data_IF_042203499484
#
_entry.id   IF_042203499484
#
_cell.length_a   1.000
_cell.length_b   1.000
_cell.length_c   1.000
_cell.angle_alpha   90.00
_cell.angle_beta   90.00
_cell.angle_gamma   90.00
#
_symmetry.space_group_name_H-M   'P 1'
#
loop_
_entity.id
_entity.type
_entity.pdbx_description
1 polymer ?
#
# COMPACT_ATOMS: atom_id res chain seq x y z
N UNK A 1 16.82 -0.98 -38.19
CA UNK A 1 16.34 -1.78 -37.06
C UNK A 1 17.78 -2.87 -37.38
N UNK A 2 18.62 -3.05 -36.63
CA UNK A 2 19.68 -3.90 -36.74
C UNK A 2 21.35 -3.63 -35.91
N UNK A 3 20.67 -3.12 -34.42
CA UNK A 3 22.38 -3.34 -33.80
C UNK A 3 22.08 -3.38 -32.41
N UNK A 4 21.97 -4.74 -32.41
CA UNK A 4 21.80 -4.95 -30.69
C UNK A 4 22.30 -6.73 -30.55
N UNK A 5 22.90 -7.53 -30.71
CA UNK A 5 23.66 -8.74 -30.04
C UNK A 5 24.80 -9.24 -30.97
N UNK A 6 25.93 -8.92 -30.90
CA UNK A 6 26.65 -9.47 -30.86
C UNK A 6 27.31 -10.73 -30.18
N UNK A 7 26.49 -10.94 -29.07
CA UNK A 7 27.57 -11.39 -28.15
C UNK A 7 26.69 -12.61 -27.59
N UNK A 8 26.20 -12.99 -28.39
CA UNK A 8 25.26 -14.36 -27.96
C UNK A 8 25.84 -15.18 -28.86
N UNK A 9 26.45 -15.35 -29.90
CA UNK A 9 26.76 -15.79 -30.97
C UNK A 9 28.66 -16.51 -30.34
N UNK A 10 28.97 -15.29 -29.68
CA UNK A 10 30.35 -15.68 -29.13
C UNK A 10 30.01 -16.62 -28.06
N UNK A 11 29.05 -16.25 -27.21
CA UNK A 11 29.14 -17.11 -25.60
C UNK A 11 27.87 -18.70 -26.27
N UNK A 12 27.39 -18.81 -27.33
CA UNK A 12 26.99 -19.93 -28.19
C UNK A 12 28.02 -20.66 -28.36
N UNK A 13 29.12 -20.29 -28.86
CA UNK A 13 30.17 -21.35 -29.50
C UNK A 13 30.94 -21.68 -28.35
N UNK A 14 31.19 -20.32 -27.22
CA UNK A 14 32.01 -21.30 -26.00
C UNK A 14 31.69 -22.05 -25.38
N UNK A 15 29.81 -21.92 -25.02
CA UNK A 15 29.46 -23.26 -24.80
C UNK A 15 29.15 -24.80 -25.37
N UNK A 16 29.32 -24.23 -26.60
CA UNK A 16 29.82 -25.56 -27.53
C UNK A 16 30.89 -26.07 -27.67
N UNK A 17 32.14 -25.21 -27.30
CA UNK A 17 33.32 -25.62 -27.09
C UNK A 17 33.58 -26.49 -25.91
N UNK A 18 32.92 -25.67 -24.40
CA UNK A 18 32.81 -26.46 -23.66
C UNK A 18 32.29 -27.71 -23.31
N UNK A 19 30.92 -27.90 -23.83
CA UNK A 19 30.36 -29.32 -24.01
C UNK A 19 31.01 -30.59 -24.94
N UNK A 20 31.86 -30.01 -26.00
CA UNK A 20 32.59 -30.76 -26.48
C UNK A 20 33.76 -31.70 -25.76
N UNK A 21 34.52 -30.41 -25.20
CA UNK A 21 35.41 -30.80 -23.77
C UNK A 21 35.02 -31.68 -22.15
N UNK A 22 33.86 -31.57 -22.43
CA UNK A 22 33.22 -32.59 -21.67
C UNK A 22 32.70 -34.33 -21.87
N UNK A 23 34.24 -34.99 -21.87
CA UNK A 23 33.71 -36.35 -22.38
C UNK A 23 32.57 -37.05 -23.10
N UNK A 24 32.37 -37.96 -23.96
CA UNK A 24 31.32 -38.90 -23.56
C UNK A 24 30.83 -39.57 -22.54
N UNK A 25 31.54 -39.68 -21.21
CA UNK A 25 31.23 -40.49 -20.53
C UNK A 25 30.00 -39.56 -19.67
N UNK A 26 30.21 -38.47 -19.78
CA UNK A 26 29.16 -37.27 -18.59
C UNK A 26 27.94 -37.10 -19.81
N UNK A 27 28.13 -37.14 -20.27
CA UNK A 27 26.82 -37.05 -21.41
C UNK A 27 25.64 -38.83 -21.25
N UNK A 28 26.45 -39.62 -21.14
CA UNK A 28 26.15 -41.10 -21.07
C UNK A 28 25.29 -41.23 -19.44
N UNK A 29 26.05 -40.49 -18.90
CA UNK A 29 25.25 -40.31 -17.68
C UNK A 29 24.54 -39.20 -16.97
N UNK A 30 24.04 -38.63 -18.15
CA UNK A 30 23.07 -37.64 -17.46
C UNK A 30 21.57 -38.46 -18.75
N UNK A 31 21.75 -38.50 -19.89
CA UNK A 31 21.22 -39.42 -20.29
C UNK A 31 20.63 -41.00 -19.82
N UNK A 32 21.24 -41.22 -18.77
CA UNK A 32 21.07 -42.70 -18.31
C UNK A 32 19.82 -42.19 -17.22
N UNK A 33 19.88 -40.86 -16.42
CA UNK A 33 19.38 -40.44 -14.71
C UNK A 33 18.32 -39.80 -15.87
N UNK A 34 18.18 -39.19 -16.77
CA UNK A 34 16.92 -38.84 -17.64
C UNK A 34 15.98 -39.46 -17.99
N UNK A 35 16.22 -41.09 -18.54
CA UNK A 35 15.61 -42.18 -18.75
C UNK A 35 15.55 -43.21 -17.45
N UNK A 36 15.90 -42.79 -16.41
CA UNK A 36 15.57 -43.23 -15.11
C UNK A 36 14.28 -42.35 -14.94
N UNK A 37 14.67 -41.34 -14.83
CA UNK A 37 13.37 -40.26 -14.38
C UNK A 37 12.06 -40.25 -15.34
N UNK A 38 12.36 -40.53 -16.37
CA UNK A 38 11.41 -40.76 -17.17
C UNK A 38 10.65 -42.50 -16.96
N UNK A 39 11.47 -43.24 -17.22
CA UNK A 39 10.54 -44.50 -16.38
C UNK A 39 9.80 -44.47 -15.09
N UNK A 40 10.62 -43.95 -14.17
CA UNK A 40 10.41 -43.89 -13.16
C UNK A 40 8.42 -43.22 -13.01
N UNK A 41 8.32 -42.16 -13.77
CA UNK A 41 7.01 -41.12 -13.92
C UNK A 41 6.03 -42.10 -14.71
N UNK A 42 6.74 -42.93 -15.79
CA UNK A 42 5.32 -43.76 -16.38
C UNK A 42 5.08 -45.03 -15.76
N UNK A 43 6.07 -46.01 -14.65
CA UNK A 43 5.54 -46.47 -13.77
C UNK A 43 4.76 -46.32 -12.84
N UNK A 44 4.04 -45.22 -12.81
CA UNK A 44 3.09 -44.47 -11.69
C UNK A 44 1.97 -44.47 -12.21
N UNK A 45 1.80 -44.58 -13.46
CA UNK A 45 0.56 -44.32 -14.24
C UNK A 45 -0.32 -44.95 -14.28
N UNK A 46 0.03 -46.37 -13.98
CA UNK A 46 -0.96 -47.82 -14.31
C UNK A 46 -1.64 -47.90 -12.59
N UNK A 47 -1.33 -47.61 -11.14
CA UNK A 47 -1.81 -47.70 -10.24
C UNK A 47 -3.37 -46.99 -10.39
N UNK A 48 -4.50 -47.61 -10.19
CA UNK A 48 -5.30 -46.98 -9.59
C UNK A 48 -5.34 -46.22 -8.70
N UNK A 49 -5.58 -44.28 -9.21
CA UNK A 49 -5.35 -43.50 -8.77
C UNK A 49 -6.15 -43.44 -7.47
N UNK A 50 -5.96 -43.59 -5.93
CA UNK A 50 -7.13 -43.60 -5.22
C UNK A 50 -8.01 -42.39 -5.37
N UNK A 51 -8.81 -42.08 -5.22
CA UNK A 51 -9.95 -40.69 -5.19
C UNK A 51 -9.19 -39.75 -4.38
N UNK A 52 -8.52 -38.41 -5.04
CA UNK A 52 -8.44 -37.24 -4.35
C UNK A 52 -8.95 -37.45 -3.19
N UNK A 53 -8.64 -36.94 -1.67
CA UNK A 53 -9.55 -36.53 -0.39
C UNK A 53 -10.49 -35.55 -0.99
N UNK A 54 -11.65 -35.74 -0.97
CA UNK A 54 -12.73 -34.60 -1.40
C UNK A 54 -12.02 -33.32 -0.75
N UNK A 55 -11.86 -32.57 -1.76
CA UNK A 55 -11.47 -31.11 -1.13
C UNK A 55 -11.82 -30.42 0.59
N UNK A 56 -11.39 -30.00 0.95
CA UNK A 56 -12.07 -29.54 2.89
C UNK A 56 -13.36 -28.93 1.77
N UNK A 57 -14.70 -28.96 2.64
CA UNK A 57 -15.89 -28.14 1.87
C UNK A 57 -15.39 -26.71 2.12
N UNK A 58 -15.79 -25.95 1.27
CA UNK A 58 -15.25 -24.49 1.26
C UNK A 58 -15.91 -24.27 2.65
N UNK A 59 -14.70 -23.48 3.19
CA UNK A 59 -14.95 -22.37 4.64
C UNK A 59 -16.42 -21.96 3.78
N UNK A 60 -17.19 -21.77 4.75
CA UNK A 60 -18.64 -20.97 4.44
C UNK A 60 -18.06 -19.12 3.98
N UNK A 61 -18.65 -18.99 2.73
CA UNK A 61 -18.62 -17.77 2.46
C UNK A 61 -18.40 -16.74 3.78
N UNK A 62 -17.82 -15.69 4.21
CA UNK A 62 -18.34 -14.78 5.32
C UNK A 62 -19.10 -13.65 5.19
N UNK A 63 -19.93 -13.25 5.69
CA UNK A 63 -21.27 -12.40 4.40
C UNK A 63 -20.03 -11.13 4.26
N UNK A 64 -21.52 -10.84 2.72
CA UNK A 64 -21.01 -9.54 2.24
C UNK A 64 -21.16 -8.26 3.17
N UNK A 65 -20.50 -7.27 3.22
CA UNK A 65 -20.28 -6.28 4.56
C UNK A 65 -20.86 -5.18 3.15
N UNK A 66 -21.33 -3.76 4.10
CA UNK A 66 -21.79 -2.97 3.03
C UNK A 66 -20.84 -1.61 2.61
N UNK A 67 -19.61 -1.88 2.29
CA UNK A 67 -18.56 -0.99 2.17
C UNK A 67 -17.86 -1.53 1.27
N UNK A 68 -16.76 -1.56 0.30
CA UNK A 68 -15.77 -0.97 1.32
C UNK A 68 -15.43 0.03 1.74
N UNK A 69 -14.75 0.15 2.43
CA UNK A 69 -14.48 2.08 2.55
C UNK A 69 -13.15 2.16 3.35
N UNK A 70 -12.82 3.20 2.95
CA UNK A 70 -11.47 3.73 3.86
C UNK A 70 -11.36 4.83 4.50
N UNK A 71 -10.72 4.68 5.38
CA UNK A 71 -10.26 5.71 6.42
C UNK A 71 -8.66 6.21 6.85
N UNK A 72 -8.35 7.16 6.43
CA UNK A 72 -6.83 7.88 6.22
C UNK A 72 -6.49 8.72 7.37
N UNK A 73 -6.14 8.63 8.81
CA UNK A 73 -6.15 9.53 9.67
C UNK A 73 -4.62 10.23 9.35
N UNK A 74 -4.23 11.57 9.64
CA UNK A 74 -3.13 12.34 9.70
C UNK A 74 -2.67 12.42 10.69
N UNK A 75 -2.56 11.60 11.51
CA UNK A 75 -2.22 11.42 12.92
C UNK A 75 -2.22 12.22 13.93
N UNK A 76 -1.31 12.35 15.19
CA UNK A 76 -1.82 13.37 16.64
C UNK A 76 -3.10 12.49 17.06
N UNK A 77 -3.67 13.05 17.57
CA UNK A 77 -4.70 12.45 18.39
C UNK A 77 -5.96 12.20 16.92
N UNK A 78 -6.44 10.74 16.95
CA UNK A 78 -7.25 10.05 16.34
C UNK A 78 -8.57 10.97 16.09
N UNK A 79 -9.27 10.91 14.76
CA UNK A 79 -10.40 11.39 14.89
C UNK A 79 -11.35 10.26 14.87
N UNK A 80 -12.09 10.05 16.39
CA UNK A 80 -12.88 9.36 16.53
C UNK A 80 -14.10 8.90 15.48
N UNK A 81 -15.20 10.53 15.18
CA UNK A 81 -16.29 10.53 14.37
C UNK A 81 -15.92 9.59 13.18
N UNK A 82 -14.33 9.65 12.71
CA UNK A 82 -14.27 9.13 11.48
C UNK A 82 -14.13 7.39 11.38
N UNK A 83 -13.70 6.98 12.75
CA UNK A 83 -13.56 5.76 13.00
C UNK A 83 -14.80 5.03 13.09
N UNK A 84 -15.76 6.00 13.95
CA UNK A 84 -17.08 6.02 14.23
C UNK A 84 -18.22 5.82 12.61
N UNK A 85 -17.68 6.30 11.79
CA UNK A 85 -18.01 6.64 10.57
C UNK A 85 -18.06 5.46 9.57
N UNK A 86 -16.81 4.84 9.59
CA UNK A 86 -16.14 4.02 8.90
C UNK A 86 -16.89 2.97 9.57
N UNK A 87 -17.41 2.63 10.73
CA UNK A 87 -17.88 1.04 11.79
C UNK A 87 -19.72 1.60 10.89
N UNK A 88 -19.74 2.59 11.25
CA UNK A 88 -21.34 2.46 10.42
C UNK A 88 -21.48 2.18 9.18
N UNK A 89 -20.64 3.24 7.93
CA UNK A 89 -20.72 2.51 6.71
C UNK A 89 -20.62 1.03 6.62
N UNK A 90 -19.83 0.05 7.22
CA UNK A 90 -19.59 -1.38 7.17
C UNK A 90 -20.72 -1.67 7.65
N UNK A 91 -21.56 -1.51 8.56
CA UNK A 91 -22.75 -2.22 9.25
C UNK A 91 -23.58 -2.09 8.66
N UNK A 92 -23.86 -0.93 7.74
CA UNK A 92 -25.08 -0.60 6.40
C UNK A 92 -25.69 0.43 7.14
N UNK A 93 -25.04 1.21 8.27
CA UNK A 93 -25.84 2.43 8.66
C UNK A 93 -25.85 2.55 10.25
N UNK A 94 -26.38 4.26 10.59
CA UNK A 94 -26.09 4.30 12.12
C UNK A 94 -27.00 3.74 12.78
N UNK A 95 -28.27 3.31 12.25
CA UNK A 95 -29.96 3.10 12.88
C UNK A 95 -29.85 0.88 12.49
N UNK A 96 -28.52 0.47 12.10
CA UNK A 96 -28.42 -0.50 11.51
C UNK A 96 -27.92 -1.33 13.08
N UNK A 97 -29.23 -3.10 13.30
CA UNK A 97 -29.11 -3.40 14.34
C UNK A 97 -27.71 -4.73 14.46
N UNK A 98 -26.75 -4.42 12.98
CA UNK A 98 -25.88 -5.58 12.86
C UNK A 98 -24.61 -4.60 13.55
N UNK A 99 -23.91 -5.89 14.23
CA UNK A 99 -22.89 -5.36 15.43
C UNK A 99 -21.23 -5.83 14.12
N UNK A 100 -20.17 -4.72 14.00
CA UNK A 100 -18.98 -5.04 13.28
C UNK A 100 -17.79 -5.67 14.17
N UNK A 101 -16.90 -6.61 14.38
CA UNK A 101 -15.63 -7.15 14.95
C UNK A 101 -14.62 -6.08 13.97
N UNK A 102 -13.81 -5.43 15.00
CA UNK A 102 -12.96 -4.90 14.42
C UNK A 102 -11.51 -5.11 15.15
N UNK A 103 -10.35 -5.19 14.08
CA UNK A 103 -9.22 -5.68 14.44
C UNK A 103 -7.99 -4.45 14.24
N UNK A 104 -7.18 -4.29 15.33
CA UNK A 104 -6.60 -2.93 14.90
C UNK A 104 -5.18 -4.06 15.30
N UNK A 105 -4.13 -3.58 14.49
CA UNK A 105 -3.12 -3.87 13.68
C UNK A 105 -2.23 -2.91 14.11
N UNK A 106 -1.03 -3.43 14.57
CA UNK A 106 0.75 -2.58 14.55
C UNK A 106 1.49 -3.43 14.89
N UNK A 107 2.61 -3.16 14.55
CA UNK A 107 4.04 -3.91 15.09
C UNK A 107 4.89 -3.72 16.19
N UNK A 108 4.36 -2.86 17.00
CA UNK A 108 4.66 -2.66 18.99
C UNK A 108 3.83 -1.93 18.94
N UNK A 109 3.91 -1.68 20.42
CA UNK A 109 2.95 -0.58 21.40
C UNK A 109 2.14 -1.50 22.45
N UNK A 110 0.70 -1.15 22.61
CA UNK A 110 0.25 -1.37 23.61
C UNK A 110 -1.27 -2.06 23.05
N UNK A 111 -2.32 -2.21 24.14
CA UNK A 111 -3.66 -2.26 23.40
C UNK A 111 -4.76 -1.44 23.83
N UNK A 112 -4.43 -0.31 23.65
CA UNK A 112 -5.05 1.02 24.10
C UNK A 112 -6.66 1.23 23.00
N UNK A 113 -5.97 0.93 22.18
CA UNK A 113 -7.01 0.74 20.87
C UNK A 113 -8.02 0.07 20.85
N UNK A 114 -8.05 -0.66 21.51
CA UNK A 114 -9.13 -2.23 22.09
C UNK A 114 -10.14 -1.27 22.73
N UNK A 115 -10.14 -0.83 24.03
CA UNK A 115 -10.92 -0.26 24.52
C UNK A 115 -11.45 1.05 24.01
N UNK A 116 -10.76 2.10 23.46
CA UNK A 116 -11.85 2.87 22.90
C UNK A 116 -12.71 2.56 21.83
N UNK A 117 -12.03 1.51 20.95
CA UNK A 117 -13.10 1.16 19.56
C UNK A 117 -14.13 0.21 20.44
N UNK A 118 -14.14 -0.85 21.12
CA UNK A 118 -14.61 -1.71 21.48
C UNK A 118 -15.94 -0.64 22.16
N UNK A 119 -15.82 0.72 23.03
CA UNK A 119 -16.79 1.48 23.28
C UNK A 119 -17.57 2.35 22.07
N UNK A 120 -17.05 2.11 20.85
CA UNK A 120 -17.64 3.00 20.07
C UNK A 120 -19.01 1.52 19.53
N UNK A 121 -20.41 2.69 19.24
CA UNK A 121 -21.78 2.44 18.90
C UNK A 121 -21.49 0.95 17.12
N UNK A 122 -22.14 0.12 17.85
CA UNK A 122 -21.96 -0.89 16.60
C UNK A 122 -20.98 -1.40 16.81
N UNK A 123 -19.90 -1.86 17.42
CA UNK A 123 -18.78 -3.17 17.68
C UNK A 123 -19.42 -3.94 18.69
N UNK A 124 -19.16 -5.31 17.90
CA UNK A 124 -19.33 -6.54 18.69
C UNK A 124 -18.25 -6.84 19.53
N UNK A 125 -17.23 -7.09 18.79
CA UNK A 125 -15.40 -7.19 19.79
C UNK A 125 -14.46 -6.47 18.93
N UNK A 126 -13.63 -5.81 19.64
CA UNK A 126 -12.51 -5.41 19.15
C UNK A 126 -11.35 -5.84 20.13
N UNK A 127 -9.96 -6.48 18.91
CA UNK A 127 -8.82 -6.66 19.65
C UNK A 127 -7.93 -6.08 18.87
N UNK A 128 -6.51 -5.63 19.49
CA UNK A 128 -5.36 -5.25 18.88
C UNK A 128 -4.72 -6.34 18.99
N UNK A 129 -3.86 -6.61 18.17
CA UNK A 129 -3.13 -7.61 17.49
C UNK A 129 -1.48 -7.01 17.40
N UNK A 130 -0.94 -7.46 17.77
CA UNK A 130 0.82 -6.81 17.72
C UNK A 130 1.86 -8.30 16.78
N UNK A 131 1.85 -7.55 15.86
CA UNK A 131 2.79 -8.46 14.73
C UNK A 131 3.79 -7.90 14.56
N UNK A 132 5.22 -8.25 15.13
CA UNK A 132 6.03 -7.22 14.84
C UNK A 132 7.42 -8.24 14.49
N UNK A 133 7.12 -9.62 13.52
CA UNK A 133 7.78 -9.90 12.61
C UNK A 133 7.28 -10.84 11.67
N UNK A 134 7.81 -11.51 9.93
CA UNK A 134 6.85 -11.81 9.36
C UNK A 134 6.52 -13.54 9.73
N UNK A 135 7.19 -14.51 10.80
CA UNK A 135 6.36 -15.19 11.53
C UNK A 135 5.35 -15.39 11.67
N UNK A 136 5.07 -14.06 12.97
CA UNK A 136 3.58 -13.82 13.70
C UNK A 136 2.64 -13.67 12.41
N UNK A 137 3.19 -12.86 11.23
CA UNK A 137 1.86 -12.26 10.13
C UNK A 137 1.66 -13.45 9.14
N UNK A 138 2.62 -14.63 9.78
CA UNK A 138 2.10 -15.80 8.99
C UNK A 138 1.24 -16.92 9.95
N UNK A 139 0.86 -16.53 11.49
CA UNK A 139 0.74 -17.33 12.18
C UNK A 139 -1.16 -17.70 11.84
N UNK A 140 -1.36 -18.97 11.70
CA UNK A 140 -2.89 -18.98 11.40
C UNK A 140 -3.79 -18.25 12.42
N UNK A 141 -3.99 -18.75 13.65
CA UNK A 141 -4.37 -18.08 14.29
C UNK A 141 -4.42 -16.23 14.32
N UNK A 142 -3.76 -15.93 14.37
CA UNK A 142 -3.50 -14.00 13.70
C UNK A 142 -4.33 -13.80 12.42
N UNK A 143 -4.00 -14.71 11.60
CA UNK A 143 -4.44 -14.41 10.16
C UNK A 143 -6.18 -14.69 9.92
N UNK A 144 -6.52 -15.85 10.98
CA UNK A 144 -7.90 -15.99 11.17
C UNK A 144 -8.70 -14.77 11.64
N UNK A 145 -7.69 -14.29 12.90
CA UNK A 145 -8.80 -13.46 13.68
C UNK A 145 -9.00 -12.26 12.49
N UNK A 146 -7.71 -11.87 11.57
CA UNK A 146 -7.94 -10.52 10.79
C UNK A 146 -8.87 -10.87 9.91
N UNK A 147 -8.94 -12.25 9.12
CA UNK A 147 -10.24 -12.88 7.99
C UNK A 147 -11.53 -12.48 8.79
N UNK A 148 -11.22 -13.01 9.76
CA UNK A 148 -13.02 -12.81 10.65
C UNK A 148 -13.51 -11.14 10.70
N UNK A 149 -12.61 -10.59 10.69
CA UNK A 149 -12.83 -8.71 11.19
C UNK A 149 -13.56 -8.70 10.07
N UNK A 150 -14.69 -7.54 10.38
CA UNK A 150 -15.27 -6.72 9.57
C UNK A 150 -14.69 -4.86 9.26
N UNK A 151 -13.72 -4.94 10.37
CA UNK A 151 -13.08 -3.82 10.38
C UNK A 151 -11.51 -3.87 10.71
N UNK A 152 -10.86 -3.21 9.68
CA UNK A 152 -9.63 -3.22 10.41
C UNK A 152 -8.72 -1.75 10.61
N UNK A 153 -8.12 -1.41 11.54
CA UNK A 153 -7.66 -0.43 12.01
C UNK A 153 -6.11 -0.26 11.96
N UNK A 154 -5.56 0.37 11.45
CA UNK A 154 -4.11 -0.09 11.07
C UNK A 154 -3.21 1.40 12.13
N UNK A 155 -2.67 1.11 13.33
CA UNK A 155 -2.05 2.29 14.31
C UNK A 155 -1.22 3.08 13.87
N UNK A 156 -0.95 4.17 13.93
CA UNK A 156 0.51 4.74 14.15
C UNK A 156 2.06 4.02 14.70
N UNK A 157 3.20 4.51 13.76
CA UNK A 157 4.11 3.48 14.35
C UNK A 157 5.40 3.69 13.02
N UNK A 158 5.84 3.06 12.20
CA UNK A 158 7.04 2.73 11.46
C UNK A 158 6.41 1.99 10.40
N UNK A 159 6.32 2.96 8.97
CA UNK A 159 6.10 2.14 8.07
C UNK A 159 7.00 1.30 7.44
N UNK A 160 7.91 1.56 7.37
CA UNK A 160 9.09 0.66 7.14
C UNK A 160 9.07 -0.59 7.91
N UNK A 161 8.61 -1.04 9.23
CA UNK A 161 9.00 -2.13 10.01
C UNK A 161 7.64 -2.60 9.63
N UNK A 162 6.05 -2.19 9.41
CA UNK A 162 5.01 -2.59 8.38
C UNK A 162 5.48 -3.03 7.21
N UNK A 163 5.79 -2.79 5.98
CA UNK A 163 6.07 -3.35 4.66
C UNK A 163 7.21 -4.58 5.20
N UNK A 164 8.15 -4.40 6.04
CA UNK A 164 8.99 -5.35 6.34
C UNK A 164 8.29 -7.02 6.91
N UNK A 165 7.54 -6.44 7.54
CA UNK A 165 6.98 -7.29 8.34
C UNK A 165 6.13 -7.83 7.98
N UNK A 166 5.15 -7.58 7.05
CA UNK A 166 3.44 -7.94 6.83
C UNK A 166 3.12 -8.17 5.14
N UNK A 167 4.03 -7.04 3.76
CA UNK A 167 4.17 -7.34 2.68
C UNK A 167 4.41 -8.86 2.05
N UNK A 168 3.89 -9.28 1.26
CA UNK A 168 3.98 -11.11 0.79
C UNK A 168 3.46 -11.92 1.80
N UNK A 169 2.74 -12.14 3.28
CA UNK A 169 2.51 -12.44 4.00
C UNK A 169 0.90 -13.23 4.20
N UNK A 170 0.75 -14.39 4.66
CA UNK A 170 -0.58 -14.38 4.64
C UNK A 170 -1.54 -12.94 5.59
N UNK A 171 -0.98 -12.32 6.46
CA UNK A 171 -1.68 -11.39 7.21
C UNK A 171 -2.03 -10.05 6.06
N UNK A 172 -1.37 -9.59 5.05
CA UNK A 172 -1.49 -9.37 3.71
C UNK A 172 -2.65 -9.82 2.96
N UNK A 173 -2.67 -11.08 2.80
CA UNK A 173 -3.72 -11.70 1.90
C UNK A 173 -5.20 -11.29 2.75
N UNK A 174 -4.74 -11.65 3.95
CA UNK A 174 -6.23 -11.65 5.21
C UNK A 174 -6.92 -10.18 5.31
N UNK A 175 -6.36 -9.14 5.10
CA UNK A 175 -6.19 -7.60 5.17
C UNK A 175 -7.11 -7.48 3.90
N UNK A 176 -6.35 -7.95 2.35
CA UNK A 176 -6.98 -7.94 1.46
C UNK A 176 -8.62 -8.12 1.18
N UNK A 177 -8.49 -9.61 1.52
CA UNK A 177 -9.78 -10.30 1.90
C UNK A 177 -11.25 -9.65 2.43
N UNK A 178 -10.60 -8.68 3.33
CA UNK A 178 -11.73 -7.97 4.15
C UNK A 178 -12.40 -6.92 3.31
N UNK A 179 -11.14 -6.17 2.70
CA UNK A 179 -11.66 -4.98 2.03
C UNK A 179 -12.72 -5.35 0.68
N UNK A 180 -11.86 -7.26 -0.05
CA UNK A 180 -12.89 -7.30 -0.84
C UNK A 180 -14.01 -7.73 -0.82
N UNK A 181 -15.04 -7.96 0.46
CA UNK A 181 -15.60 -8.56 1.17
C UNK A 181 -16.67 -7.48 1.63
N UNK A 182 -16.29 -6.19 1.17
CA UNK A 182 -17.24 -4.81 1.46
C UNK A 182 -16.77 -4.24 2.99
N UNK A 183 -15.10 -4.51 3.76
CA UNK A 183 -15.30 -4.64 4.95
C UNK A 183 -14.35 -2.79 5.28
N UNK A 184 -14.01 -2.54 5.84
CA UNK A 184 -13.38 -1.17 6.59
C UNK A 184 -11.97 -1.50 6.38
N UNK A 185 -11.40 -0.72 6.14
CA UNK A 185 -9.83 -0.33 6.57
C UNK A 185 -9.62 1.16 6.74
N UNK A 186 -8.90 1.26 8.07
CA UNK A 186 -8.56 2.56 8.70
C UNK A 186 -6.95 2.37 8.72
N UNK A 187 -7.01 3.88 9.47
CA UNK A 187 -5.02 3.92 9.86
C UNK A 187 -5.26 4.84 10.25
N UNK A 188 -3.74 5.31 10.92
CA UNK A 188 -3.66 6.61 11.27
C UNK A 188 -2.16 6.93 10.89
N UNK A 189 -1.55 8.33 10.73
CA UNK A 189 0.19 8.02 10.63
C UNK A 189 0.97 7.29 9.29
N UNK A 190 1.82 6.37 10.19
CA UNK A 190 2.15 5.04 9.07
C UNK A 190 0.78 4.05 8.83
N UNK A 191 0.21 4.17 9.32
CA UNK A 191 -0.90 2.98 9.05
C UNK A 191 -2.09 3.77 8.15
N UNK A 192 -2.37 4.92 7.94
CA UNK A 192 -2.89 5.23 6.78
C UNK A 192 -1.81 5.58 5.69
N UNK A 193 -0.39 5.89 5.69
CA UNK A 193 0.51 6.31 4.77
C UNK A 193 0.66 5.05 3.83
N UNK A 194 0.70 3.71 4.25
CA UNK A 194 0.85 2.48 3.70
C UNK A 194 -0.03 1.62 3.59
N UNK A 195 -1.91 2.66 3.20
CA UNK A 195 -2.54 2.14 2.37
C UNK A 195 -2.61 2.56 0.70
N UNK A 196 -1.90 3.69 0.56
CA UNK A 196 -1.74 4.37 -0.38
C UNK A 196 -0.89 3.28 -1.92
N UNK A 197 -1.07 3.08 -3.29
CA UNK A 197 -0.70 2.12 -4.41
C UNK A 197 0.56 2.71 -4.07
N UNK A 198 1.10 4.10 -4.17
CA UNK A 198 2.92 4.18 -3.99
C UNK A 198 3.29 4.66 -2.48
N UNK A 199 3.45 3.58 -1.70
CA UNK A 199 3.70 3.59 -0.43
C UNK A 199 5.21 4.58 -0.26
N UNK A 200 5.62 5.83 0.27
CA UNK A 200 6.85 6.01 0.94
C UNK A 200 7.36 5.31 2.14
N UNK A 201 8.17 4.43 2.32
CA UNK A 201 8.39 3.43 2.93
C UNK A 201 9.27 3.56 4.20
N UNK A 202 10.31 4.58 3.93
CA UNK A 202 10.42 5.47 4.68
C UNK A 202 12.09 4.92 5.20
N UNK A 203 12.21 3.25 4.70
CA UNK A 203 13.27 2.65 4.83
C UNK A 203 14.57 3.11 4.52
N UNK A 204 15.01 4.24 3.55
CA UNK A 204 16.24 4.33 3.80
C UNK A 204 16.26 5.61 4.74
N UNK A 205 15.29 6.32 5.25
CA UNK A 205 15.18 7.41 6.22
C UNK A 205 15.47 7.85 7.71
N UNK A 206 15.91 8.64 7.98
CA UNK A 206 15.90 8.80 9.97
C UNK A 206 14.00 8.30 10.06
N UNK A 207 13.67 7.97 11.75
CA UNK A 207 12.54 7.72 11.76
C UNK A 207 11.31 9.03 11.59
N UNK A 208 11.75 10.23 11.44
CA UNK A 208 11.08 10.93 10.85
C UNK A 208 10.82 11.21 10.03
N UNK A 209 11.42 10.71 8.98
CA UNK A 209 11.18 10.41 7.35
C UNK A 209 12.07 11.31 7.04
N UNK A 210 12.06 11.64 5.40
CA UNK A 210 12.95 12.98 4.90
C UNK A 210 11.69 13.88 4.77
N UNK A 211 12.72 15.25 5.06
CA UNK A 211 12.03 17.00 5.02
C UNK A 211 11.93 16.91 3.83
N UNK A 212 10.99 18.24 3.61
CA UNK A 212 10.97 19.06 2.88
C UNK A 212 11.71 19.57 1.95
N UNK A 213 12.63 20.24 2.77
CA UNK A 213 13.98 21.20 2.07
C UNK A 213 14.83 19.74 1.39
N UNK A 214 15.10 18.39 1.49
CA UNK A 214 16.05 17.47 1.12
C UNK A 214 15.43 16.65 -0.06
N UNK A 215 14.42 16.71 0.44
CA UNK A 215 13.41 16.00 -0.21
C UNK A 215 13.19 17.01 -1.84
N UNK A 216 13.30 17.80 -1.84
CA UNK A 216 13.37 19.01 -2.89
C UNK A 216 14.87 19.42 -3.46
N UNK A 217 15.58 18.82 -2.84
CA UNK A 217 16.97 19.38 -3.17
C UNK A 217 17.79 17.98 -3.79
N UNK A 218 17.22 16.43 -3.63
CA UNK A 218 17.67 16.11 -3.87
C UNK A 218 16.30 14.70 -4.17
N UNK A 219 15.65 14.44 -4.69
CA UNK A 219 14.50 13.64 -4.82
C UNK A 219 14.85 11.91 -4.95
N UNK A 220 15.64 12.18 -4.89
CA UNK A 220 16.36 10.67 -4.84
C UNK A 220 17.06 10.30 -3.97
N UNK A 221 17.57 11.04 -2.57
CA UNK A 221 18.45 10.55 -1.67
C UNK A 221 17.67 10.43 -0.35
N UNK A 222 17.65 9.04 0.14
CA UNK A 222 16.65 9.05 1.30
C UNK A 222 15.64 8.54 1.04
N UNK A 223 15.00 8.55 -0.53
CA UNK A 223 13.41 7.93 -0.33
C UNK A 223 13.33 7.21 -1.57
N UNK A 224 12.61 6.00 -0.27
CA UNK A 224 12.35 4.64 -1.19
C UNK A 224 10.81 4.24 -1.50
N UNK A 225 10.61 3.83 -2.03
CA UNK A 225 9.14 3.66 -2.12
C UNK A 225 8.77 1.88 -2.43
N UNK A 226 8.10 1.65 -1.43
CA UNK A 226 7.46 0.38 -2.02
C UNK A 226 5.81 0.65 -2.90
N UNK A 227 5.96 -0.76 -3.56
CA UNK A 227 4.97 -0.97 -4.90
C UNK A 227 4.04 -2.27 -4.44
N UNK A 228 3.13 -2.42 -4.87
CA UNK A 228 2.06 -3.33 -4.32
C UNK A 228 2.12 -4.33 -3.39
N UNK A 229 1.93 -3.55 -2.05
CA UNK A 229 1.18 -3.75 -0.88
C UNK A 229 -0.26 -4.18 -0.87
N UNK A 230 -0.86 -2.84 -0.37
CA UNK A 230 -1.98 -2.90 -0.16
C UNK A 230 -2.81 -2.59 -1.70
N UNK A 231 -3.89 -2.71 -2.34
CA UNK A 231 -4.79 -2.32 -3.48
C UNK A 231 -5.73 -2.34 -2.98
N UNK A 232 -6.30 -0.77 -3.24
CA UNK A 232 -7.69 -0.49 -3.05
C UNK A 232 -7.80 0.55 -3.97
N UNK A 233 -9.13 0.03 -4.32
CA UNK A 233 -9.48 0.71 -6.35
C UNK A 233 -9.76 2.00 -6.27
N UNK A 234 -9.44 3.00 -5.42
CA UNK A 234 -10.10 4.24 -5.06
C UNK A 234 -8.62 4.84 -4.69
N UNK A 235 -7.48 4.36 -4.30
CA UNK A 235 -6.48 4.56 -4.21
C UNK A 235 -5.20 3.94 -4.69
N UNK A 236 -5.94 3.88 -6.26
CA UNK A 236 -4.91 3.69 -7.69
C UNK A 236 -4.26 4.84 -8.11
N UNK A 237 -3.06 5.25 -8.35
CA UNK A 237 -1.99 5.96 -8.49
C UNK A 237 -2.14 7.38 -7.59
N UNK A 238 -1.91 6.70 -6.50
CA UNK A 238 -2.03 7.81 -4.99
C UNK A 238 -1.03 7.47 -4.08
N UNK A 239 -0.68 8.49 -3.37
CA UNK A 239 0.39 8.46 -2.30
C UNK A 239 -0.09 9.18 -1.04
N UNK A 240 0.07 8.60 0.22
CA UNK A 240 -0.72 9.30 1.44
C UNK A 240 0.44 9.68 2.03
N UNK A 241 0.43 10.97 2.32
CA UNK A 241 1.34 11.64 3.44
C UNK A 241 0.73 12.17 4.79
N UNK A 242 1.39 12.14 5.60
CA UNK A 242 0.38 12.62 7.30
C UNK A 242 1.30 13.41 7.64
N UNK A 243 0.91 13.65 9.08
CA UNK A 243 1.41 15.25 9.89
C UNK A 243 1.71 16.33 8.85
N UNK A 244 1.25 16.69 8.02
CA UNK A 244 1.17 17.13 7.06
C UNK A 244 1.41 19.02 7.22
N UNK A 245 0.83 19.33 7.77
CA UNK A 245 0.92 20.76 8.19
C UNK A 245 1.60 20.97 8.73
N UNK A 246 1.68 20.42 10.33
CA UNK A 246 2.60 20.06 11.49
C UNK A 246 3.93 20.47 11.40
N UNK A 247 4.66 19.23 10.31
CA UNK A 247 5.72 19.18 9.90
C UNK A 247 5.87 19.78 8.14
N UNK A 248 4.94 20.89 7.80
CA UNK A 248 5.49 21.09 6.49
C UNK A 248 6.38 20.45 5.58
N UNK A 249 4.89 19.07 4.97
CA UNK A 249 5.65 18.68 4.40
C UNK A 249 5.16 18.50 2.87
N UNK A 250 4.45 19.56 2.23
CA UNK A 250 4.17 19.89 0.71
C UNK A 250 5.41 19.96 -0.25
N UNK A 251 6.82 20.05 0.40
CA UNK A 251 7.92 19.87 -1.18
C UNK A 251 8.47 18.13 -0.95
N UNK A 252 8.00 17.67 -0.14
CA UNK A 252 8.40 15.64 0.03
C UNK A 252 7.20 15.47 -0.36
N UNK A 253 6.16 15.59 -0.70
CA UNK A 253 5.11 15.22 -1.26
C UNK A 253 4.89 15.65 -2.54
N UNK A 254 5.27 16.91 -3.03
CA UNK A 254 5.49 16.86 -4.64
C UNK A 254 7.33 16.59 -5.41
N UNK A 255 8.07 15.84 -4.31
CA UNK A 255 8.98 15.17 -4.72
C UNK A 255 8.81 13.77 -4.92
N UNK A 256 7.27 13.19 -3.97
CA UNK A 256 7.18 11.74 -4.40
C UNK A 256 6.59 11.60 -5.72
N UNK A 257 5.27 12.66 -5.63
CA UNK A 257 4.78 12.63 -7.15
C UNK A 257 6.03 12.74 -8.24
N UNK A 258 6.90 13.90 -8.54
CA UNK A 258 7.88 14.01 -9.44
C UNK A 258 8.18 12.26 -9.69
N UNK A 259 8.70 11.87 -8.25
CA UNK A 259 9.31 10.23 -8.85
C UNK A 259 8.75 9.13 -9.16
N UNK A 260 7.29 9.34 -8.88
CA UNK A 260 6.18 8.17 -9.73
C UNK A 260 6.06 8.44 -11.05
N UNK A 261 6.10 9.62 -11.65
CA UNK A 261 6.08 9.89 -12.80
C UNK A 261 7.33 10.00 -13.76
N UNK A 262 8.50 10.19 -13.25
CA UNK A 262 9.74 10.10 -13.45
C UNK A 262 10.42 8.46 -13.79
N UNK A 263 9.92 7.69 -12.91
CA UNK A 263 10.54 6.71 -12.48
C UNK A 263 9.38 5.91 -13.17
N UNK A 264 8.76 6.30 -14.35
CA UNK A 264 7.97 5.60 -15.22
C UNK A 264 6.38 4.58 -14.38
N UNK A 265 6.05 5.27 -13.12
CA UNK A 265 5.64 4.20 -12.34
C UNK A 265 4.25 4.70 -13.03
N UNK A 266 3.82 5.74 -13.28
CA UNK A 266 2.33 6.18 -13.75
C UNK A 266 2.73 7.58 -14.95
N UNK A 267 2.41 7.66 -15.57
CA UNK A 267 1.79 9.07 -16.39
C UNK A 267 1.28 10.14 -15.47
N UNK A 268 0.56 10.53 -14.44
CA UNK A 268 0.12 11.00 -13.39
C UNK A 268 0.06 10.43 -11.42
N UNK A 269 -0.01 11.11 -10.92
CA UNK A 269 0.60 10.82 -9.24
C UNK A 269 -0.78 11.69 -8.77
N UNK A 270 -1.85 11.27 -7.84
CA UNK A 270 -2.20 12.20 -6.57
C UNK A 270 -1.97 11.99 -5.16
N UNK A 271 -1.12 13.38 -5.18
CA UNK A 271 -0.71 13.10 -3.21
C UNK A 271 -2.30 13.12 -2.68
N UNK A 272 -2.33 12.92 -1.25
CA UNK A 272 -3.19 12.80 -0.48
C UNK A 272 -2.65 12.82 0.81
N UNK A 273 -2.66 14.49 0.86
CA UNK A 273 -1.91 15.14 1.98
C UNK A 273 -2.61 15.43 3.23
N UNK A 274 -2.65 14.90 4.37
CA UNK A 274 -3.58 15.18 5.61
C UNK A 274 -3.08 15.84 6.73
N UNK A 275 -3.42 16.43 7.08
CA UNK A 275 -2.99 17.28 8.68
C UNK A 275 -3.10 16.38 9.85
N UNK A 276 -2.82 17.05 10.97
CA UNK A 276 -3.01 15.86 11.78
C UNK A 276 -4.20 16.26 12.57
N UNK A 277 -4.63 15.59 13.42
CA UNK A 277 -6.41 15.65 13.98
C UNK A 277 -6.94 15.42 12.82
N UNK A 278 -7.41 15.05 11.80
CA UNK A 278 -7.29 15.16 10.47
C UNK A 278 -7.95 13.99 10.31
N UNK A 279 -9.04 13.42 9.20
CA UNK A 279 -8.81 11.91 8.76
C UNK A 279 -9.82 11.96 7.23
N UNK A 280 -9.38 11.75 6.01
CA UNK A 280 -10.19 11.42 5.09
C UNK A 280 -10.59 10.13 4.81
N UNK A 281 -11.86 10.03 5.12
CA UNK A 281 -12.77 8.80 4.70
C UNK A 281 -13.23 8.95 3.53
N UNK A 282 -13.05 7.70 2.83
CA UNK A 282 -13.70 7.73 1.15
C UNK A 282 -14.51 6.30 1.57
N UNK A 283 -15.60 6.66 0.44
CA UNK A 283 -17.04 5.72 0.40
C UNK A 283 -16.35 4.45 -0.36
N UNK A 284 -17.28 3.73 -0.58
CA UNK A 284 -17.95 3.10 -1.67
C UNK A 284 -17.13 3.35 -3.06
N UNK A 285 -17.65 4.52 -3.49
CA UNK A 285 -17.91 5.37 -4.60
C UNK A 285 -16.82 5.84 -4.89
N UNK A 286 -15.65 6.19 -4.07
CA UNK A 286 -14.68 6.94 -3.80
C UNK A 286 -14.56 8.35 -4.02
N UNK A 287 -15.84 8.67 -3.03
CA UNK A 287 -15.48 10.34 -2.73
C UNK A 287 -15.15 10.20 -1.39
N UNK A 288 -14.27 11.26 -1.21
CA UNK A 288 -13.51 11.31 -0.31
C UNK A 288 -14.13 12.56 0.53
N UNK A 289 -14.06 12.19 2.03
CA UNK A 289 -14.53 13.09 2.90
C UNK A 289 -13.89 13.63 3.65
N UNK A 290 -13.51 14.92 4.24
CA UNK A 290 -12.58 15.48 5.35
C UNK A 290 -13.57 15.32 6.37
N UNK A 291 -12.43 15.17 7.98
CA UNK A 291 -13.62 15.15 8.95
C UNK A 291 -12.31 15.51 9.84
N UNK A 292 -12.48 15.64 11.03
CA UNK A 292 -11.77 16.30 12.00
C UNK A 292 -11.80 17.99 12.01
N UNK A 293 -10.08 18.35 12.42
CA UNK A 293 -10.19 19.20 12.72
C UNK A 293 -9.39 20.61 11.60
N UNK A 294 -8.46 20.10 10.81
CA UNK A 294 -7.82 20.53 9.43
C UNK A 294 -8.25 20.36 8.05
N UNK A 295 -7.07 20.10 7.55
CA UNK A 295 -7.56 20.07 5.97
C UNK A 295 -6.83 18.51 5.67
N UNK A 296 -7.27 18.74 4.27
CA UNK A 296 -6.59 17.74 3.74
C UNK A 296 -5.97 18.35 2.72
N UNK A 297 -4.96 18.22 1.37
CA UNK A 297 -4.44 18.29 -0.08
C UNK A 297 -4.35 17.54 -0.46
N UNK A 298 -5.09 17.66 -1.59
CA UNK A 298 -4.86 17.09 -2.69
C UNK A 298 -4.10 17.39 -3.95
N UNK A 299 -2.92 16.67 -3.97
CA UNK A 299 -1.64 17.48 -4.71
C UNK A 299 -1.50 16.38 -6.38
N UNK A 300 -1.68 16.90 -7.47
CA UNK A 300 -1.87 16.48 -8.54
C UNK A 300 -0.91 16.49 -9.19
N UNK A 301 0.64 16.10 -10.03
CA UNK A 301 1.13 16.33 -10.87
C UNK A 301 0.53 15.28 -12.52
N UNK A 302 0.47 15.70 -13.40
CA UNK A 302 -0.09 14.87 -14.45
C UNK A 302 0.61 15.68 -15.67
N UNK A 303 2.09 15.80 -15.78
CA UNK A 303 2.74 15.92 -17.05
C UNK A 303 3.62 15.31 -16.11
N UNK A 304 4.89 15.04 -17.01
CA UNK A 304 6.57 15.07 -16.76
C UNK A 304 7.45 16.05 -16.18
N UNK A 305 8.04 15.81 -14.89
CA UNK A 305 9.20 16.40 -13.97
C UNK A 305 9.88 17.15 -15.53
N UNK A 306 10.04 18.70 -15.39
CA UNK A 306 11.34 19.06 -15.84
C UNK A 306 12.37 18.76 -15.52
N UNK A 307 13.10 18.57 -14.51
CA UNK A 307 14.14 18.02 -13.85
C UNK A 307 13.71 17.45 -12.61
N UNK A 308 13.89 15.72 -12.51
CA UNK A 308 13.84 14.75 -11.51
C UNK A 308 14.97 14.05 -11.75
N UNK A 309 16.22 14.47 -11.04
CA UNK A 309 17.01 13.09 -10.82
C UNK A 309 17.93 13.18 -9.91
N UNK A 310 18.75 12.53 -9.68
CA UNK A 310 19.52 12.12 -8.41
C UNK A 310 20.78 13.02 -8.51
N UNK A 311 21.23 13.96 -7.21
CA UNK A 311 22.02 14.78 -6.73
C UNK A 311 21.65 16.20 -7.78
N UNK A 312 20.44 16.28 -7.79
CA UNK A 312 19.43 17.74 -8.41
C UNK A 312 18.67 18.12 -7.74
N UNK A 313 18.91 19.46 -7.74
CA UNK A 313 17.11 20.54 -7.32
C UNK A 313 16.05 19.85 -8.26
N UNK A 314 14.69 19.28 -7.59
CA UNK A 314 13.76 19.67 -8.37
C UNK A 314 13.09 20.78 -9.17
N UNK A 315 12.75 20.30 -10.54
CA UNK A 315 12.23 21.31 -11.72
C UNK A 315 10.35 20.47 -11.80
N UNK A 316 9.54 20.97 -11.35
CA UNK A 316 8.24 20.79 -11.62
C UNK A 316 7.50 21.90 -11.94
N UNK A 317 6.70 22.17 -13.09
CA UNK A 317 5.85 23.23 -12.80
C UNK A 317 4.21 22.73 -12.85
N UNK A 318 3.72 23.82 -12.27
CA UNK A 318 1.90 23.66 -12.00
C UNK A 318 1.72 22.34 -11.81
N UNK A 319 1.90 22.22 -10.22
CA UNK A 319 1.21 21.07 -9.47
C UNK A 319 -0.35 21.54 -9.01
N UNK A 320 -1.54 20.73 -10.12
CA UNK A 320 -2.86 21.45 -9.27
C UNK A 320 -2.87 21.24 -7.99
N UNK A 321 -3.12 21.91 -6.98
CA UNK A 321 -3.72 21.74 -5.28
C UNK A 321 -4.74 22.24 -4.89
N UNK A 322 -5.73 21.24 -4.18
CA UNK A 322 -7.06 21.52 -3.66
C UNK A 322 -6.38 20.90 -2.57
N UNK A 323 -6.96 22.36 -1.92
CA UNK A 323 -6.93 22.16 -0.03
C UNK A 323 -8.24 22.37 0.08
N UNK A 324 -8.83 20.95 1.28
CA UNK A 324 -10.12 20.62 1.45
C UNK A 324 -9.90 20.34 2.51
N UNK A 325 -11.05 21.81 2.89
CA UNK A 325 -11.03 21.95 4.84
C UNK A 325 -12.32 21.16 5.38
N UNK A 326 -12.00 20.87 6.43
CA UNK A 326 -13.24 20.02 7.23
C UNK A 326 -14.68 19.74 6.63
N UNK A 327 -15.44 19.15 6.67
CA UNK A 327 -17.16 18.62 5.99
C UNK A 327 -17.17 18.84 4.51
N UNK A 328 -15.78 19.02 3.61
CA UNK A 328 -16.00 19.49 2.36
C UNK A 328 -15.54 17.46 1.76
N UNK A 329 -15.79 17.79 0.51
CA UNK A 329 -15.67 16.34 -0.34
C UNK A 329 -14.63 16.62 -1.63
N UNK A 330 -14.05 15.11 -2.28
CA UNK A 330 -13.00 15.14 -2.94
C UNK A 330 -13.42 14.23 -4.04
N UNK A 331 -13.82 13.85 -4.95
CA UNK A 331 -14.02 12.65 -5.75
C UNK A 331 -12.87 12.25 -6.37
N UNK A 332 -12.71 11.27 -5.91
CA UNK A 332 -10.88 10.78 -6.28
C UNK A 332 -11.03 9.96 -8.05
N UNK A 333 -12.24 9.25 -8.02
CA UNK A 333 -12.85 8.94 -9.57
C UNK A 333 -12.56 9.97 -10.37
N UNK A 334 -13.27 10.90 -10.28
CA UNK A 334 -13.80 11.82 -11.05
C UNK A 334 -12.85 13.31 -10.48
N UNK A 335 -11.37 13.05 -10.76
CA UNK A 335 -10.93 14.23 -10.36
C UNK A 335 -11.02 15.63 -10.86
N UNK A 336 -11.71 17.04 -9.64
CA UNK A 336 -12.08 17.76 -10.24
C UNK A 336 -11.50 18.82 -11.27
N UNK A 337 -11.66 19.43 -12.15
CA UNK A 337 -11.53 20.35 -13.06
C UNK A 337 -10.86 21.85 -12.76
N UNK A 338 -11.74 22.22 -11.29
CA UNK A 338 -11.66 23.18 -11.01
C UNK A 338 -11.54 23.72 -9.24
N UNK A 339 -11.35 24.42 -9.17
CA UNK A 339 -10.76 24.75 -7.54
C UNK A 339 -9.91 24.32 -6.80
N UNK A 340 -8.64 24.07 -8.09
CA UNK A 340 -7.47 24.41 -7.94
C UNK A 340 -6.73 25.45 -7.57
N UNK A 341 -5.44 25.75 -7.03
CA UNK A 341 -4.32 26.49 -7.15
C UNK A 341 -3.16 25.74 -7.45
N UNK A 342 -2.51 26.58 -8.24
CA UNK A 342 -1.61 25.89 -9.01
C UNK A 342 -0.17 26.55 -8.29
N UNK A 343 1.00 25.60 -7.76
CA UNK A 343 2.13 26.05 -7.29
C UNK A 343 3.29 25.00 -8.31
N UNK A 344 4.51 25.63 -8.11
CA UNK A 344 5.94 25.21 -9.00
C UNK A 344 6.78 24.95 -8.08
N UNK A 345 7.74 24.01 -8.38
CA UNK A 345 8.86 23.77 -7.94
C UNK A 345 10.24 24.21 -8.81
N UNK A 346 10.88 25.22 -8.52
CA UNK A 346 11.87 25.67 -9.07
C UNK A 346 13.44 25.13 -8.56
N UNK A 347 14.15 24.48 -9.21
CA UNK A 347 15.66 24.37 -8.43
C UNK A 347 15.53 23.86 -7.14
N UNK A 348 14.55 23.25 -6.26
CA UNK A 348 14.43 22.70 -5.00
C UNK A 348 13.51 23.75 -4.34
N UNK A 349 13.45 24.75 -5.32
CA UNK A 349 12.07 26.15 -4.45
C UNK A 349 10.58 26.69 -4.79
N UNK A 350 9.96 26.59 -3.98
CA UNK A 350 8.64 27.00 -4.10
C UNK A 350 8.60 28.17 -5.09
N UNK A 351 7.68 27.89 -5.99
CA UNK A 351 7.10 29.48 -6.64
C UNK A 351 6.64 30.94 -5.86
N UNK A 352 6.08 30.40 -4.39
CA UNK A 352 4.80 30.76 -3.83
C UNK A 352 4.73 29.81 -2.67
N UNK A 353 4.34 30.73 -1.47
CA UNK A 353 4.15 29.61 -0.88
C UNK A 353 3.08 28.51 -0.84
N UNK A 354 3.36 27.50 -0.64
CA UNK A 354 2.93 26.07 -0.95
C UNK A 354 1.16 25.28 -0.28
N UNK A 355 0.84 26.49 0.73
CA UNK A 355 -0.12 26.08 1.76
C UNK A 355 -1.73 27.39 1.40
#
# INVERSE_FOLDING_TARGET
MTKAFPNIAKWLKNLGTMLLKMGTTFITHITANLRRYFQDITEDFDSPVAPLPSLPAALPALPHLAGPVLNLGGGGPDVEEAIQWMIHQVRGGTNCATKVNVVVLRTYGNHDYTRLIYEMKGVRSAETLIVSNRNDANKAEIVDKIRKADVIFIAGGDQCQYIRNWKGTKLEAAVNSVYARGGGIGGTSAGAMIQSEFVYDACASSEEGIETKDALEDPYQDITFTYNFFKWRHLSGTIVDTHFDRRKRMGRIMAFIARQIQDGKTQRALGIAISEETSVVIDKYGVAKVMGRGAAYFVLGDRPPEVCKPRTPLTFHDYKIWRVPRGDTFDLKNIPSRGYYLRSVKRGRFSSDPY
#
